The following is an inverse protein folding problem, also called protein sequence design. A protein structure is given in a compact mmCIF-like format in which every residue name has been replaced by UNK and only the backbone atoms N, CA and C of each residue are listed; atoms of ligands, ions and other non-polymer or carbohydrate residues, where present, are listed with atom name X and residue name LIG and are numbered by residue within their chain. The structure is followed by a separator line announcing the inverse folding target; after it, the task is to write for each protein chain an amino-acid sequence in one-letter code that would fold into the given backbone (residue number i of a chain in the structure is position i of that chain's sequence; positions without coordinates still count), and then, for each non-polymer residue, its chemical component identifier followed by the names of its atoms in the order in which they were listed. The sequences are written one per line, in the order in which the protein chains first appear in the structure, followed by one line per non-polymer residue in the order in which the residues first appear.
data_IF_497076214887
#
_entry.id   IF_497076214887
#
_cell.length_a   1.000
_cell.length_b   1.000
_cell.length_c   1.000
_cell.angle_alpha   90.00
_cell.angle_beta   90.00
_cell.angle_gamma   90.00
#
_symmetry.space_group_name_H-M   'P 1'
#
loop_
_entity.id
_entity.type
_entity.pdbx_description
1 polymer ?
#
# COMPACT_ATOMS: atom_id res chain seq x y z
N UNK A 1 14.90 -12.61 -15.25
CA UNK A 1 14.13 -13.55 -14.66
C UNK A 1 12.90 -12.34 -14.61
N UNK A 2 11.43 -12.99 -14.64
CA UNK A 2 10.25 -12.25 -14.68
C UNK A 2 10.32 -11.16 -13.30
N UNK A 3 10.51 -10.18 -13.51
CA UNK A 3 9.84 -8.91 -12.50
C UNK A 3 8.57 -9.04 -11.75
N UNK A 4 7.61 -9.96 -12.38
CA UNK A 4 6.09 -10.31 -11.97
C UNK A 4 5.60 -11.58 -11.74
N UNK A 5 4.91 -11.51 -10.75
CA UNK A 5 4.36 -13.27 -10.78
C UNK A 5 3.22 -13.45 -11.14
N UNK A 6 2.18 -14.16 -11.31
CA UNK A 6 0.78 -14.22 -11.48
C UNK A 6 0.20 -14.22 -9.83
N UNK A 7 -0.74 -13.50 -10.27
CA UNK A 7 -1.56 -13.09 -9.13
C UNK A 7 -1.97 -14.46 -8.88
N UNK A 8 -2.52 -15.52 -9.59
CA UNK A 8 -3.50 -16.35 -9.14
C UNK A 8 -2.30 -17.38 -8.24
N UNK A 9 -1.18 -17.46 -8.44
CA UNK A 9 0.29 -18.27 -7.37
C UNK A 9 0.04 -17.36 -6.49
N UNK A 10 -0.41 -16.28 -5.75
CA UNK A 10 -0.20 -15.68 -4.44
C UNK A 10 -1.72 -16.46 -3.89
N UNK A 11 -1.26 -16.63 -2.67
CA UNK A 11 -1.99 -17.70 -1.68
C UNK A 11 -3.18 -16.95 -1.34
N UNK A 12 -3.04 -15.38 -1.04
CA UNK A 12 -4.12 -14.75 -0.68
C UNK A 12 -5.00 -14.00 -1.91
N UNK A 13 -5.12 -13.91 -3.23
CA UNK A 13 -5.33 -14.34 -4.61
C UNK A 13 -6.69 -13.99 -4.23
N UNK A 14 -7.38 -14.68 -3.64
CA UNK A 14 -8.76 -14.82 -3.06
C UNK A 14 -9.45 -13.17 -2.62
N UNK A 15 -8.67 -12.62 -2.02
CA UNK A 15 -8.88 -10.84 -1.51
C UNK A 15 -9.32 -10.15 -2.82
N UNK A 16 -8.95 -10.50 -4.07
CA UNK A 16 -8.93 -10.07 -5.37
C UNK A 16 -10.41 -10.48 -5.98
N UNK A 17 -10.73 -11.53 -5.42
CA UNK A 17 -11.79 -12.54 -6.49
C UNK A 17 -12.95 -12.17 -5.40
N UNK A 18 -13.16 -11.86 -4.52
CA UNK A 18 -14.11 -11.56 -3.75
C UNK A 18 -15.58 -10.75 -4.26
N UNK A 19 -16.95 -11.07 -3.98
CA UNK A 19 -17.66 -9.91 -4.69
C UNK A 19 -18.48 -8.75 -3.51
N UNK A 20 -17.44 -8.82 -2.54
CA UNK A 20 -17.40 -7.75 -1.55
C UNK A 20 -15.84 -7.43 -1.01
N UNK A 21 -14.98 -6.69 -0.89
CA UNK A 21 -15.09 -5.75 -2.16
C UNK A 21 -14.58 -6.26 -3.49
N UNK A 22 -15.61 -5.57 -4.47
CA UNK A 22 -15.75 -5.90 -5.71
C UNK A 22 -14.38 -5.48 -6.55
N UNK A 23 -13.34 -5.92 -7.29
CA UNK A 23 -12.41 -5.23 -8.41
C UNK A 23 -12.70 -6.15 -9.53
N UNK A 24 -12.69 -5.03 -10.45
CA UNK A 24 -13.06 -5.14 -11.71
C UNK A 24 -11.90 -6.56 -12.00
N UNK A 25 -12.31 -7.00 -13.80
CA UNK A 25 -11.11 -7.56 -14.19
C UNK A 25 -10.01 -6.55 -15.37
N UNK A 26 -10.51 -5.23 -15.47
CA UNK A 26 -9.54 -4.08 -15.58
C UNK A 26 -8.68 -4.04 -14.45
N UNK A 27 -9.03 -3.51 -13.53
CA UNK A 27 -8.28 -3.47 -12.47
C UNK A 27 -7.53 -4.48 -11.80
N UNK A 28 -7.79 -5.83 -11.70
CA UNK A 28 -6.80 -6.56 -11.75
C UNK A 28 -5.66 -7.14 -12.71
N UNK A 29 -6.05 -7.10 -13.70
CA UNK A 29 -4.81 -6.78 -14.67
C UNK A 29 -3.64 -5.79 -14.53
N UNK A 30 -4.53 -4.53 -13.38
CA UNK A 30 -3.02 -3.59 -13.41
C UNK A 30 -2.89 -3.63 -12.41
N UNK A 31 -3.12 -4.69 -11.00
CA UNK A 31 -2.81 -4.94 -10.20
C UNK A 31 -1.66 -6.41 -10.08
N UNK A 32 0.01 -6.29 -10.31
CA UNK A 32 0.89 -6.37 -10.29
C UNK A 32 0.87 -7.24 -9.68
N UNK A 33 1.82 -8.21 -8.79
CA UNK A 33 2.62 -8.79 -7.75
C UNK A 33 3.84 -8.88 -8.21
N UNK A 34 4.38 -8.53 -7.55
CA UNK A 34 6.46 -8.52 -7.79
C UNK A 34 6.76 -9.87 -7.91
N UNK A 35 7.77 -10.14 -8.10
CA UNK A 35 8.54 -11.11 -7.76
C UNK A 35 9.51 -11.00 -6.27
N UNK A 36 9.67 -11.99 -5.56
CA UNK A 36 10.52 -11.50 -4.47
C UNK A 36 11.80 -11.01 -4.66
N UNK A 37 12.88 -10.88 -5.59
CA UNK A 37 13.72 -10.65 -6.00
C UNK A 37 13.58 -8.87 -6.34
N UNK A 38 12.33 -8.60 -7.01
CA UNK A 38 12.03 -7.06 -7.24
C UNK A 38 11.17 -6.29 -6.21
N UNK A 39 10.57 -7.26 -5.29
CA UNK A 39 9.73 -7.01 -4.03
C UNK A 39 10.90 -6.32 -2.88
N UNK A 40 11.53 -7.08 -2.99
CA UNK A 40 13.33 -6.68 -2.10
C UNK A 40 13.56 -5.83 -2.32
N UNK A 41 13.91 -5.28 -3.60
CA UNK A 41 14.26 -3.71 -3.94
C UNK A 41 13.51 -2.60 -4.24
N UNK A 42 12.15 -3.14 -4.53
CA UNK A 42 11.49 -1.61 -4.02
C UNK A 42 11.22 -1.34 -2.48
N UNK A 43 11.04 -2.42 -1.39
CA UNK A 43 11.05 -2.55 -0.19
C UNK A 43 12.42 -1.92 0.98
N UNK A 44 13.82 -2.18 -0.22
CA UNK A 44 14.66 -1.35 0.10
C UNK A 44 14.83 0.06 -0.27
N UNK A 45 14.57 0.46 -1.27
CA UNK A 45 14.84 1.74 -1.76
C UNK A 45 13.64 1.96 -1.37
N UNK A 46 12.32 1.99 -0.65
CA UNK A 46 11.44 3.05 -0.43
C UNK A 46 10.96 2.90 1.28
N UNK A 47 11.29 1.71 1.93
CA UNK A 47 10.79 1.27 3.18
C UNK A 47 11.50 1.29 4.34
N UNK A 48 12.33 0.21 4.12
CA UNK A 48 13.76 0.32 4.72
C UNK A 48 15.08 -1.12 4.34
N UNK A 49 15.58 -0.13 4.60
CA UNK A 49 17.31 -1.36 4.16
C UNK A 49 17.32 -2.33 5.51
N UNK A 50 16.78 -1.87 6.54
CA UNK A 50 17.35 -2.75 7.36
C UNK A 50 16.43 -4.25 8.11
N UNK A 51 15.12 -3.76 7.81
CA UNK A 51 14.23 -4.96 8.12
C UNK A 51 13.19 -4.98 7.25
N UNK A 52 12.36 -5.92 7.56
CA UNK A 52 11.83 -7.26 6.13
C UNK A 52 10.91 -7.06 6.09
N UNK A 53 9.92 -6.38 7.37
CA UNK A 53 8.69 -6.83 7.89
C UNK A 53 7.78 -5.76 8.66
N UNK A 54 7.02 -4.49 8.29
CA UNK A 54 6.62 -3.71 8.96
C UNK A 54 6.40 -3.74 10.43
N UNK A 55 6.12 -4.87 11.17
CA UNK A 55 6.29 -5.06 12.52
C UNK A 55 8.00 -5.01 13.20
N UNK A 56 8.45 -5.14 11.90
CA UNK A 56 10.06 -5.38 13.03
C UNK A 56 10.64 -3.25 12.73
N UNK A 57 9.74 -2.86 12.12
CA UNK A 57 10.34 -1.12 11.98
C UNK A 57 10.53 -0.46 13.10
N UNK A 58 11.55 0.47 13.46
CA UNK A 58 11.98 0.77 14.21
C UNK A 58 12.17 2.33 14.14
N UNK A 59 12.28 3.40 15.12
CA UNK A 59 12.62 4.52 14.38
C UNK A 59 13.67 5.32 13.80
N UNK A 60 14.59 4.45 13.63
CA UNK A 60 15.47 4.60 12.08
C UNK A 60 15.27 4.51 11.14
N UNK A 61 13.86 3.51 10.62
CA UNK A 61 13.33 3.72 9.53
C UNK A 61 12.12 5.28 9.87
N UNK A 62 12.43 5.40 8.30
CA UNK A 62 11.53 6.96 8.44
C UNK A 62 10.30 6.28 8.62
N UNK A 63 9.54 5.50 7.84
CA UNK A 63 7.82 5.15 8.47
C UNK A 63 7.71 5.22 9.51
N UNK A 64 8.19 4.98 10.82
CA UNK A 64 8.14 5.16 12.15
C UNK A 64 8.20 6.11 13.02
N UNK A 65 9.44 6.46 12.15
CA UNK A 65 9.76 8.34 12.83
C UNK A 65 8.34 8.88 13.20
N UNK A 66 8.63 9.49 14.09
CA UNK A 66 7.50 10.43 14.20
C UNK A 66 7.45 11.72 13.36
N UNK A 67 8.63 12.54 13.58
CA UNK A 67 9.07 13.47 12.70
C UNK A 67 8.61 13.43 11.33
N UNK A 68 8.40 12.33 10.74
CA UNK A 68 7.93 12.17 9.30
C UNK A 68 5.89 11.64 9.37
N UNK A 69 5.73 11.99 10.56
CA UNK A 69 4.46 11.48 10.29
C UNK A 69 3.36 13.05 10.75
N UNK A 70 2.80 13.10 9.30
CA UNK A 70 1.88 14.35 8.99
C UNK A 70 0.37 14.09 9.77
N UNK A 71 0.33 13.37 10.26
CA UNK A 71 -1.00 13.10 10.64
C UNK A 71 -1.73 11.27 10.53
N UNK A 72 -2.48 11.16 11.24
CA UNK A 72 -3.64 10.24 11.09
C UNK A 72 -4.95 10.22 11.22
N UNK A 73 -5.60 9.05 10.46
CA UNK A 73 -7.42 9.26 10.26
C UNK A 73 -7.25 7.80 10.85
N UNK A 74 -8.68 7.26 11.11
CA UNK A 74 -9.50 6.26 11.32
C UNK A 74 -9.89 5.68 10.18
N UNK A 75 -9.24 4.53 9.34
CA UNK A 75 -9.70 3.92 8.04
C UNK A 75 -10.60 2.98 8.27
N UNK A 76 -10.89 2.62 9.66
CA UNK A 76 -11.86 1.14 9.65
C UNK A 76 -13.26 1.63 9.42
N UNK A 77 -13.76 2.57 10.60
CA UNK A 77 -15.29 3.31 9.89
C UNK A 77 -15.86 3.27 8.81
N UNK A 78 -14.63 4.34 7.60
CA UNK A 78 -14.85 4.32 6.29
C UNK A 78 -14.85 3.25 5.42
N UNK A 79 -13.92 1.96 5.69
CA UNK A 79 -13.87 0.45 5.12
C UNK A 79 -15.32 -0.19 5.51
N UNK A 80 -15.69 -0.02 6.52
CA UNK A 80 -16.96 -0.88 6.84
C UNK A 80 -18.27 0.15 6.44
N UNK A 81 -18.00 0.88 6.34
CA UNK A 81 -19.07 2.18 5.41
C UNK A 81 -19.51 1.62 4.30
N UNK A 82 -20.59 1.68 3.32
CA UNK A 82 -20.82 1.93 1.91
C UNK A 82 -20.19 2.63 0.96
N UNK A 83 -19.50 3.75 1.59
CA UNK A 83 -18.36 4.74 0.93
C UNK A 83 -16.93 4.05 0.27
N UNK A 84 -16.97 3.97 -1.20
CA UNK A 84 -16.24 3.46 -2.20
C UNK A 84 -14.48 4.48 -1.59
N UNK A 85 -14.51 5.21 -1.25
CA UNK A 85 -13.35 6.17 -1.40
C UNK A 85 -12.43 6.06 0.08
N UNK A 86 -11.86 6.21 -0.51
CA UNK A 86 -10.50 6.24 1.02
C UNK A 86 -10.93 7.08 2.32
N UNK A 87 -10.57 7.37 3.25
CA UNK A 87 -10.83 8.61 4.51
C UNK A 87 -10.16 9.86 3.52
N UNK A 88 -10.88 10.86 3.66
CA UNK A 88 -10.39 12.18 3.08
C UNK A 88 -9.16 12.50 3.60
N UNK A 89 -8.70 12.67 4.64
CA UNK A 89 -7.54 13.05 5.06
C UNK A 89 -5.99 12.47 4.24
N UNK A 90 -6.30 11.34 4.06
CA UNK A 90 -5.73 10.20 3.14
C UNK A 90 -5.54 10.67 1.70
N UNK A 91 -6.88 11.11 1.05
CA UNK A 91 -6.47 11.51 -0.26
C UNK A 91 -6.07 12.76 -0.55
N UNK A 92 -6.57 13.75 1.13
CA UNK A 92 -6.11 15.17 0.61
C UNK A 92 -4.50 15.10 1.03
N UNK A 93 -3.68 14.46 1.91
CA UNK A 93 -2.26 14.40 1.68
C UNK A 93 -1.50 13.97 0.28
N UNK A 94 -2.23 12.96 -0.25
CA UNK A 94 -1.82 12.28 -1.73
C UNK A 94 -2.50 13.18 -2.64
N UNK A 95 -3.43 14.44 -2.27
CA UNK A 95 -3.62 15.36 -3.68
C UNK A 95 -2.77 15.30 -4.82
N UNK A 96 -1.60 15.96 -4.82
CA UNK A 96 -0.21 15.71 -5.89
C UNK A 96 -0.34 14.37 -6.33
N UNK A 97 -1.22 13.39 -6.50
CA UNK A 97 -0.92 11.98 -7.27
C UNK A 97 -1.93 11.86 -7.98
N UNK A 98 -1.70 11.99 -9.91
CA UNK A 98 -2.30 11.75 -10.43
C UNK A 98 -2.49 10.69 -10.51
N UNK A 99 -3.52 9.97 -11.68
CA UNK A 99 -4.37 8.37 -11.32
C UNK A 99 -3.25 7.33 -11.97
N UNK A 100 -2.47 7.97 -12.97
CA UNK A 100 -1.43 7.18 -13.35
C UNK A 100 -0.40 7.22 -12.69
N UNK A 101 -0.38 7.49 -11.98
CA UNK A 101 1.18 7.68 -10.75
C UNK A 101 1.10 6.46 -10.41
N UNK A 102 2.37 5.78 -10.47
CA UNK A 102 3.02 4.58 -10.24
C UNK A 102 3.38 4.10 -8.51
N UNK A 103 2.20 3.41 -7.83
CA UNK A 103 2.01 3.23 -6.71
C UNK A 103 2.57 2.08 -5.93
N UNK A 104 3.24 1.34 -4.95
CA UNK A 104 3.80 0.22 -4.41
C UNK A 104 2.71 -0.07 -3.50
N UNK A 105 2.26 -0.84 -3.08
CA UNK A 105 1.38 -1.53 -1.87
C UNK A 105 2.58 -2.44 -0.88
N UNK A 106 3.32 -1.78 -0.24
CA UNK A 106 4.17 -2.61 0.43
C UNK A 106 3.82 -3.57 1.58
N UNK A 107 3.42 -5.18 1.87
CA UNK A 107 2.90 -5.67 2.79
C UNK A 107 4.55 -6.06 3.72
N UNK A 108 5.63 -6.60 3.04
CA UNK A 108 6.71 -7.03 3.42
C UNK A 108 7.76 -6.96 2.31
N UNK A 109 8.99 -7.23 2.73
CA UNK A 109 10.12 -6.68 1.70
C UNK A 109 10.02 -8.30 0.02
N UNK A 110 9.05 -9.52 1.04
CA UNK A 110 8.87 -10.16 -0.28
C UNK A 110 7.53 -10.08 -0.83
N UNK A 111 6.43 -9.28 -0.32
CA UNK A 111 5.06 -9.05 -0.75
C UNK A 111 4.98 -7.43 -1.13
N UNK A 112 5.07 -7.09 -2.00
CA UNK A 112 5.23 -5.94 -2.66
C UNK A 112 4.36 -6.14 -3.89
N UNK A 113 3.02 -5.14 -3.87
CA UNK A 113 2.08 -4.81 -5.29
C UNK A 113 2.35 -3.95 -5.92
N UNK A 114 2.53 -3.70 -7.45
CA UNK A 114 2.71 -2.63 -8.01
C UNK A 114 1.39 -2.21 -8.79
N UNK A 115 0.94 -1.39 -8.84
CA UNK A 115 -0.16 -0.71 -8.81
C UNK A 115 -0.25 0.83 -9.94
N UNK A 116 -1.28 1.58 -10.19
CA UNK A 116 -1.70 2.86 -10.08
C UNK A 116 -2.16 3.58 -9.21
N UNK A 117 -2.07 4.81 -8.85
CA UNK A 117 -3.09 5.38 -7.78
C UNK A 117 -4.29 5.56 -8.33
N UNK A 118 -5.09 5.53 -9.24
CA UNK A 118 -6.19 5.42 -9.48
C UNK A 118 -6.70 3.79 -9.37
N UNK A 119 -6.12 2.83 -9.71
CA UNK A 119 -6.21 1.62 -9.78
C UNK A 119 -6.72 1.04 -7.92
N UNK A 120 -5.46 1.70 -7.28
CA UNK A 120 -5.53 1.70 -5.86
C UNK A 120 -6.96 2.02 -4.86
N UNK A 121 -7.02 3.52 -5.57
CA UNK A 121 -7.97 4.19 -4.92
C UNK A 121 -9.81 3.62 -5.20
N UNK A 122 -9.60 3.17 -6.12
CA UNK A 122 -10.92 2.07 -6.55
C UNK A 122 -10.74 0.69 -5.73
N UNK A 123 -9.94 0.22 -5.56
CA UNK A 123 -9.84 -1.47 -4.80
C UNK A 123 -9.10 -1.18 -3.16
N UNK A 124 -8.91 -0.30 -2.88
CA UNK A 124 -8.06 0.13 -1.74
C UNK A 124 -8.88 -1.43 -0.48
N UNK A 125 -10.02 -1.46 -0.69
CA UNK A 125 -10.79 -1.99 0.72
C UNK A 125 -10.04 -3.35 0.23
N UNK A 126 -9.86 -4.26 -1.32
CA UNK A 126 -9.64 -5.17 -1.13
C UNK A 126 -7.97 -5.24 -0.38
N UNK A 127 -7.35 -4.64 -0.84
CA UNK A 127 -5.68 -4.34 -0.26
C UNK A 127 -5.68 -4.38 0.94
N UNK A 128 -6.57 -4.00 2.27
CA UNK A 128 -6.48 -4.63 3.17
C UNK A 128 -6.65 -5.26 3.95
N UNK A 129 -7.19 -6.08 3.04
CA UNK A 129 -7.06 -7.80 3.48
C UNK A 129 -5.83 -8.59 3.64
N UNK A 130 -5.08 -7.70 3.29
CA UNK A 130 -3.29 -8.34 3.04
C UNK A 130 -3.10 -7.37 4.32
N UNK A 131 -2.14 -8.16 5.11
CA UNK A 131 -1.33 -8.41 6.26
C UNK A 131 -1.51 -7.28 7.37
N UNK A 132 -0.53 -7.05 8.26
CA UNK A 132 -0.88 -6.60 9.19
C UNK A 132 0.56 -4.97 8.83
N UNK A 133 0.28 -3.81 9.09
CA UNK A 133 0.92 -2.89 8.85
C UNK A 133 1.51 -2.29 7.48
N UNK A 134 0.90 -2.66 6.47
CA UNK A 134 1.14 -2.37 5.23
C UNK A 134 1.64 -0.96 5.03
N UNK A 135 2.71 -0.55 3.80
CA UNK A 135 3.06 0.71 3.68
C UNK A 135 2.64 0.89 2.16
N UNK A 136 1.92 1.97 1.87
CA UNK A 136 1.95 2.53 0.25
C UNK A 136 2.40 3.89 0.38
N UNK A 137 3.46 3.37 -0.83
CA UNK A 137 3.99 4.44 -1.66
C UNK A 137 4.05 4.63 -3.00
N UNK A 138 4.20 6.10 -3.17
CA UNK A 138 3.92 6.76 -4.69
C UNK A 138 5.88 6.73 -5.25
N UNK A 139 5.87 5.99 -6.65
CA UNK A 139 7.21 5.99 -7.40
C UNK A 139 7.34 7.83 -7.40
N UNK A 140 8.57 8.12 -7.38
CA UNK A 140 9.50 9.58 -6.80
C UNK A 140 8.05 10.70 -6.13
N UNK A 141 7.38 9.98 -5.25
CA UNK A 141 6.79 10.68 -4.70
C UNK A 141 7.52 10.97 -3.00
N UNK A 142 6.91 12.11 -2.45
CA UNK A 142 7.88 11.80 -1.06
C UNK A 142 6.48 11.44 0.60
N UNK A 143 5.35 11.39 -0.03
CA UNK A 143 4.04 10.89 0.66
C UNK A 143 4.28 9.37 0.74
N UNK A 144 3.90 9.32 1.71
CA UNK A 144 3.68 7.98 2.54
C UNK A 144 2.42 7.36 3.02
N UNK A 145 1.79 6.25 2.95
CA UNK A 145 0.39 6.25 4.18
C UNK A 145 0.65 4.75 4.55
N UNK A 146 0.34 4.50 5.76
CA UNK A 146 0.90 3.31 6.74
C UNK A 146 -0.06 3.19 7.11
N UNK A 147 -1.13 1.39 6.61
CA UNK A 147 -2.34 1.40 7.14
C UNK A 147 -2.27 0.38 8.52
N UNK A 148 -2.46 1.05 9.82
CA UNK A 148 -2.08 0.04 10.82
C UNK A 148 -2.64 -0.80 11.60
N UNK A 149 -2.75 -1.79 12.23
CA UNK A 149 -3.71 -2.73 12.68
C UNK A 149 -4.63 -2.31 14.07
N UNK A 150 -4.48 -0.77 14.44
CA UNK A 150 -5.03 -0.41 15.18
C UNK A 150 -6.41 0.46 14.70
N UNK A 151 -6.42 0.09 13.21
CA UNK A 151 -7.61 0.98 12.67
C UNK A 151 -7.40 2.30 11.76
N UNK A 152 -5.67 2.53 12.31
CA UNK A 152 -5.13 3.92 12.06
C UNK A 152 -4.61 4.18 10.40
N UNK A 153 -5.01 4.90 9.77
CA UNK A 153 -3.97 5.51 8.71
C UNK A 153 -3.14 6.38 8.84
N UNK A 154 -1.92 6.36 9.15
CA UNK A 154 -0.64 7.38 9.23
C UNK A 154 -0.11 7.81 7.73
N UNK A 155 -0.72 9.47 7.76
CA UNK A 155 0.47 9.74 6.47
C UNK A 155 1.35 10.12 6.91
N UNK A 156 2.00 10.17 5.75
CA UNK A 156 4.13 10.34 6.14
C UNK A 156 4.52 10.90 5.13
N UNK A 157 5.54 11.48 5.22
CA UNK A 157 6.56 12.48 4.03
C UNK A 157 8.03 12.00 4.21
N UNK A 158 8.43 10.76 3.50
CA UNK A 158 9.83 10.57 3.31
C UNK A 158 10.91 11.22 3.59
N UNK A 159 11.58 11.60 4.50
CA UNK A 159 13.17 12.51 3.96
C UNK A 159 13.93 12.11 2.49
N UNK A 160 13.93 13.06 2.10
CA UNK A 160 14.98 13.17 1.09
C UNK A 160 16.22 13.40 1.15
#
# INVERSE_FOLDING_TARGET
MSNYVPLSSFSKSWVFNRQDPFVSEEDKREIKWLSESKAADIWRDYISANHLHPELLKEEDWVVDTANEAGREAWEPRWESEEESLPDFVVEHLSHWGDDTKVFYCCSSDIVFETTWGVFKRTWKAFLFLDNGPVLVGRKKKQGVQFCTDGFARVLNRPV
#
